data_IF_291644957838
#
_entry.id   IF_291644957838
#
_cell.length_a   1.000
_cell.length_b   1.000
_cell.length_c   1.000
_cell.angle_alpha   90.00
_cell.angle_beta   90.00
_cell.angle_gamma   90.00
#
_symmetry.space_group_name_H-M   'P 1'
#
loop_
_entity.id
_entity.type
_entity.pdbx_description
1 polymer ?
#
# COMPACT_ATOMS: atom_id res chain seq x y z
N UNK A 1 24.71 1.66 7.13
CA UNK A 1 23.65 1.03 6.02
C UNK A 1 23.09 0.19 6.86
N UNK A 2 21.92 0.42 7.03
CA UNK A 2 20.84 -1.15 7.36
C UNK A 2 20.71 -1.92 6.41
N UNK A 3 21.25 -3.18 7.13
CA UNK A 3 21.07 -3.84 5.94
C UNK A 3 19.39 -4.90 5.88
N UNK A 4 19.05 -5.94 4.85
CA UNK A 4 17.94 -6.23 4.59
C UNK A 4 17.85 -7.62 5.53
N UNK A 5 18.43 -8.19 6.02
CA UNK A 5 18.51 -8.87 7.55
C UNK A 5 18.10 -8.28 8.77
N UNK A 6 18.76 -6.89 8.93
CA UNK A 6 18.42 -6.10 9.88
C UNK A 6 16.92 -5.56 9.99
N UNK A 7 16.61 -5.78 8.17
CA UNK A 7 15.04 -5.02 8.54
C UNK A 7 13.68 -5.78 8.12
N UNK A 8 14.14 -7.15 7.95
CA UNK A 8 13.01 -8.19 8.24
C UNK A 8 13.36 -8.99 10.10
N UNK A 9 14.38 -8.47 10.76
CA UNK A 9 14.15 -8.84 11.81
C UNK A 9 13.73 -7.37 12.89
N UNK A 10 13.46 -6.94 12.33
CA UNK A 10 12.64 -5.11 12.33
C UNK A 10 11.17 -5.47 12.60
N UNK A 11 10.54 -4.88 14.24
CA UNK A 11 9.50 -5.58 14.22
C UNK A 11 8.53 -3.99 13.36
N UNK A 12 9.18 -3.03 13.38
CA UNK A 12 8.77 -1.41 12.65
C UNK A 12 7.93 -1.71 11.20
N UNK A 13 9.07 -2.19 10.74
CA UNK A 13 9.36 -2.95 9.24
C UNK A 13 7.92 -3.68 8.99
N UNK A 14 7.53 -4.98 9.51
CA UNK A 14 6.28 -5.84 9.90
C UNK A 14 5.04 -5.13 9.67
N UNK A 15 4.98 -4.21 10.98
CA UNK A 15 3.70 -3.33 11.61
C UNK A 15 3.38 -2.63 10.49
N UNK A 16 4.68 -1.54 9.62
CA UNK A 16 4.42 -0.98 8.33
C UNK A 16 3.88 -1.67 7.68
N UNK A 17 4.35 -2.45 7.64
CA UNK A 17 3.91 -3.72 5.97
C UNK A 17 2.22 -3.69 6.31
N UNK A 18 1.74 -4.33 7.23
CA UNK A 18 0.54 -4.33 7.88
C UNK A 18 -0.25 -3.11 8.08
N UNK A 19 -0.07 -2.27 8.66
CA UNK A 19 -0.69 -0.83 8.54
C UNK A 19 -0.81 -0.68 6.87
N UNK A 20 -0.06 -0.81 6.05
CA UNK A 20 -0.51 -0.85 4.57
C UNK A 20 -1.63 -1.46 3.81
N UNK A 21 -1.36 -2.49 4.31
CA UNK A 21 -2.47 -3.40 3.83
C UNK A 21 -3.91 -3.27 4.66
N UNK A 22 -3.57 -2.92 5.72
CA UNK A 22 -5.24 -2.48 6.34
C UNK A 22 -5.55 -1.29 5.38
N UNK A 23 -4.85 -0.07 5.12
CA UNK A 23 -5.02 0.93 4.48
C UNK A 23 -5.32 0.89 3.43
N UNK A 24 -4.79 -0.51 2.21
CA UNK A 24 -5.04 -1.06 1.14
C UNK A 24 -6.50 -1.39 1.25
N UNK A 25 -6.77 -2.01 2.21
CA UNK A 25 -8.13 -2.92 2.34
C UNK A 25 -9.55 -1.15 2.34
N UNK A 26 -9.45 -1.08 3.20
CA UNK A 26 -10.43 0.21 3.56
C UNK A 26 -10.50 1.18 2.36
N UNK A 27 -9.09 1.39 1.36
CA UNK A 27 -8.97 2.39 0.19
C UNK A 27 -9.80 1.80 -0.96
N UNK A 28 -8.94 0.32 -1.23
CA UNK A 28 -10.01 -0.08 -2.43
C UNK A 28 -11.47 -0.36 -1.97
N UNK A 29 -11.95 -0.89 -0.76
CA UNK A 29 -13.10 -0.55 -0.58
C UNK A 29 -13.86 0.51 -1.16
N UNK A 30 -13.37 1.69 -0.70
CA UNK A 30 -14.38 3.10 -0.81
C UNK A 30 -14.16 3.42 -1.96
N UNK A 31 -12.77 3.10 -2.90
CA UNK A 31 -12.88 3.26 -4.42
C UNK A 31 -13.92 2.39 -5.08
N UNK A 32 -14.09 1.10 -4.98
CA UNK A 32 -15.04 0.04 -5.79
C UNK A 32 -16.59 0.31 -5.58
N UNK A 33 -16.60 1.19 -4.35
CA UNK A 33 -18.03 1.56 -4.05
C UNK A 33 -18.19 3.12 -4.06
N UNK A 34 -17.41 3.74 -5.14
CA UNK A 34 -17.07 5.09 -5.04
C UNK A 34 -17.78 5.97 -3.50
N UNK A 35 -17.12 5.62 -2.74
CA UNK A 35 -17.93 6.26 -1.75
C UNK A 35 -16.76 7.17 -0.95
N UNK A 36 -17.17 8.51 -0.58
CA UNK A 36 -15.66 9.20 0.88
C UNK A 36 -15.68 8.79 1.78
N UNK A 37 -14.78 9.21 2.39
CA UNK A 37 -14.32 8.65 3.84
C UNK A 37 -15.32 9.05 4.97
N UNK A 38 -16.22 9.94 4.89
CA UNK A 38 -18.22 10.17 5.45
C UNK A 38 -18.78 9.29 5.46
N UNK A 39 -18.92 8.59 3.63
CA UNK A 39 -19.96 7.52 3.65
C UNK A 39 -19.87 6.33 4.01
N UNK A 40 -18.36 6.31 3.98
CA UNK A 40 -17.83 4.59 4.40
C UNK A 40 -18.10 4.79 5.94
N UNK A 41 -17.78 5.97 6.77
CA UNK A 41 -18.03 5.89 8.05
C UNK A 41 -19.50 5.01 8.46
N UNK A 42 -20.22 6.30 7.85
CA UNK A 42 -21.88 5.45 8.17
C UNK A 42 -22.37 4.65 7.50
N UNK A 43 -21.78 4.14 6.20
CA UNK A 43 -21.74 2.85 5.82
C UNK A 43 -21.56 1.79 6.77
N UNK A 44 -20.39 1.42 7.07
CA UNK A 44 -19.58 1.03 8.08
C UNK A 44 -20.19 0.94 9.51
N UNK A 45 -20.88 2.02 9.85
CA UNK A 45 -21.69 2.44 11.31
C UNK A 45 -20.17 2.44 12.03
N UNK A 46 -19.51 2.88 11.71
CA UNK A 46 -18.22 3.31 12.79
C UNK A 46 -17.93 4.92 12.69
N UNK A 47 -16.89 5.67 13.68
CA UNK A 47 -16.77 6.50 13.66
C UNK A 47 -15.98 7.29 12.91
N UNK A 48 -16.41 8.47 12.32
CA UNK A 48 -15.12 8.98 11.02
C UNK A 48 -13.66 9.14 11.41
N UNK A 49 -13.51 9.57 12.52
CA UNK A 49 -12.71 9.52 13.20
C UNK A 49 -11.47 8.19 12.98
N UNK A 50 -12.03 7.03 13.43
CA UNK A 50 -11.48 5.53 13.09
C UNK A 50 -11.28 5.53 11.76
N UNK A 51 -12.29 5.80 10.97
CA UNK A 51 -11.81 5.90 9.15
C UNK A 51 -10.36 6.97 8.89
N UNK A 52 -10.67 8.17 9.27
CA UNK A 52 -9.01 9.32 9.19
C UNK A 52 -8.18 8.43 9.76
N UNK A 53 -7.95 7.83 11.01
CA UNK A 53 -6.71 6.94 11.84
C UNK A 53 -6.12 6.15 10.90
N UNK A 54 -7.27 5.03 10.44
CA UNK A 54 -6.55 4.17 9.57
C UNK A 54 -5.99 4.89 8.25
N UNK A 55 -7.00 6.32 7.65
CA UNK A 55 -6.30 6.49 6.59
C UNK A 55 -5.16 7.55 5.89
N UNK A 56 -4.74 7.75 7.60
CA UNK A 56 -3.60 8.77 7.64
C UNK A 56 -2.38 7.80 8.19
N UNK A 57 -2.65 6.80 8.15
CA UNK A 57 -1.36 5.37 8.55
C UNK A 57 -0.59 5.49 9.88
N UNK A 58 -1.69 6.29 10.82
CA UNK A 58 -1.60 6.29 12.41
C UNK A 58 -2.18 6.26 13.39
N UNK A 59 -2.43 4.53 13.31
CA UNK A 59 -2.73 3.71 13.95
C UNK A 59 -2.03 2.53 14.76
N UNK A 60 -2.56 2.07 15.90
CA UNK A 60 -2.04 0.63 16.63
C UNK A 60 -2.99 0.04 16.91
N UNK A 61 -4.30 -0.52 15.48
CA UNK A 61 -5.41 -1.75 16.14
C UNK A 61 -4.83 -2.85 16.84
N UNK A 62 -5.57 -3.31 17.81
CA UNK A 62 -5.46 -4.85 18.15
C UNK A 62 -6.22 -5.83 17.12
N UNK A 63 -5.99 -7.03 17.09
CA UNK A 63 -6.44 -7.53 16.06
C UNK A 63 -7.47 -7.92 15.48
N UNK A 64 -7.90 -7.66 16.89
CA UNK A 64 -10.37 -7.72 16.93
C UNK A 64 -10.65 -6.82 16.28
N UNK A 65 -10.12 -5.65 16.16
CA UNK A 65 -10.59 -4.62 15.03
C UNK A 65 -10.41 -4.87 14.10
N UNK A 66 -9.04 -5.46 13.83
CA UNK A 66 -8.61 -5.75 12.11
C UNK A 66 -9.58 -6.56 11.46
N UNK A 67 -9.69 -7.61 12.34
CA UNK A 67 -11.06 -8.69 12.17
C UNK A 67 -12.20 -8.34 11.43
N UNK A 68 -12.96 -7.11 12.66
CA UNK A 68 -13.91 -6.51 12.23
C UNK A 68 -13.83 -5.71 11.19
N UNK A 69 -12.91 -5.24 10.84
CA UNK A 69 -12.84 -3.94 9.36
C UNK A 69 -12.72 -5.39 8.29
N UNK A 70 -11.88 -6.51 8.30
CA UNK A 70 -12.11 -7.04 6.81
C UNK A 70 -13.63 -7.81 7.04
N UNK A 71 -14.00 -8.06 7.67
CA UNK A 71 -15.77 -9.06 7.78
C UNK A 71 -16.52 -7.64 7.44
N UNK A 72 -16.37 -6.36 7.65
CA UNK A 72 -17.61 -4.86 7.67
C UNK A 72 -16.84 -4.70 6.15
N UNK A 73 -15.76 -4.94 5.41
CA UNK A 73 -15.68 -4.73 3.95
C UNK A 73 -15.94 -5.84 3.02
N UNK A 74 -16.03 -7.03 3.63
CA UNK A 74 -16.34 -8.57 3.38
C UNK A 74 -15.14 -8.94 2.52
N UNK A 75 -14.18 -9.16 3.42
CA UNK A 75 -12.75 -9.80 3.15
C UNK A 75 -12.50 -10.60 4.82
N UNK A 76 -11.77 -11.70 4.15
CA UNK A 76 -11.51 -12.44 5.49
C UNK A 76 -9.77 -12.30 5.71
N UNK A 77 -9.56 -12.27 6.69
CA UNK A 77 -8.36 -11.42 7.59
C UNK A 77 -7.46 -13.18 7.34
N UNK A 78 -6.90 -13.44 6.61
CA UNK A 78 -5.95 -14.47 6.49
C UNK A 78 -4.65 -14.03 6.64
N UNK A 79 -3.93 -15.28 7.85
CA UNK A 79 -2.57 -14.62 8.80
C UNK A 79 -1.87 -15.58 8.33
N UNK A 80 -1.05 -15.57 7.91
CA UNK A 80 0.05 -16.74 7.39
C UNK A 80 1.72 -16.15 8.26
N UNK A 81 2.44 -17.01 8.34
CA UNK A 81 3.79 -16.86 8.91
C UNK A 81 4.70 -17.45 7.79
N UNK A 82 6.22 -16.88 7.70
CA UNK A 82 6.98 -17.56 6.63
C UNK A 82 8.49 -17.57 7.69
N UNK A 83 9.70 -17.87 7.06
CA UNK A 83 10.73 -18.13 7.46
C UNK A 83 11.51 -16.72 7.18
N UNK A 84 12.12 -15.73 7.61
CA UNK A 84 12.80 -14.50 7.90
C UNK A 84 14.14 -15.26 6.36
N UNK A 85 14.55 -16.29 6.45
CA UNK A 85 15.71 -16.63 5.57
C UNK A 85 15.19 -16.92 4.33
N UNK A 86 13.52 -17.74 4.28
CA UNK A 86 13.34 -18.02 3.45
C UNK A 86 13.02 -16.22 2.18
N UNK A 87 12.11 -15.57 3.08
CA UNK A 87 12.18 -14.13 2.53
C UNK A 87 13.05 -13.63 2.10
N UNK A 88 14.38 -13.30 2.96
CA UNK A 88 15.57 -13.13 2.12
C UNK A 88 15.82 -13.86 0.90
N UNK A 89 15.89 -15.20 0.79
CA UNK A 89 16.22 -15.08 -0.01
C UNK A 89 15.29 -15.63 -1.73
N UNK A 90 14.31 -15.34 -1.52
CA UNK A 90 13.34 -15.00 -2.72
C UNK A 90 13.26 -13.60 -3.03
N UNK A 91 13.41 -12.56 -2.29
CA UNK A 91 13.61 -11.35 -2.89
C UNK A 91 15.32 -10.90 -3.35
N UNK A 92 15.91 -11.82 -3.28
CA UNK A 92 17.74 -11.99 -3.79
C UNK A 92 17.37 -12.21 -4.96
N UNK A 93 16.78 -13.07 -5.37
CA UNK A 93 16.21 -13.61 -6.18
C UNK A 93 15.71 -12.97 -7.48
N UNK A 94 14.47 -11.96 -7.10
CA UNK A 94 13.76 -11.25 -7.90
C UNK A 94 15.20 -9.78 -8.54
N UNK A 95 16.06 -10.31 -8.97
CA UNK A 95 16.72 -9.00 -9.69
C UNK A 95 16.03 -8.42 -10.18
N UNK A 96 16.02 -7.03 -10.86
CA UNK A 96 14.57 -6.45 -11.82
C UNK A 96 15.13 -6.88 -12.89
N UNK A 97 14.61 -7.64 -14.31
CA UNK A 97 15.04 -7.67 -15.35
C UNK A 97 14.85 -5.77 -16.44
N UNK A 98 16.16 -5.44 -16.59
CA UNK A 98 16.89 -4.65 -17.19
C UNK A 98 15.98 -3.44 -17.96
N UNK A 99 15.85 -2.80 -17.75
CA UNK A 99 16.59 -1.39 -18.60
C UNK A 99 15.56 -0.98 -19.66
N UNK A 100 14.27 -0.26 -19.57
CA UNK A 100 13.69 0.23 -21.08
C UNK A 100 15.08 1.20 -21.58
N UNK A 101 15.87 0.56 -22.61
CA UNK A 101 16.09 1.00 -23.70
C UNK A 101 14.91 1.91 -24.67
N UNK A 102 15.34 2.95 -24.77
CA UNK A 102 14.27 4.07 -25.78
C UNK A 102 14.81 5.37 -26.04
N UNK A 103 16.71 4.46 -27.19
CA UNK A 103 16.96 5.55 -27.64
C UNK A 103 15.98 5.62 -28.80
N UNK A 104 15.32 6.84 -29.21
CA UNK A 104 14.79 8.06 -30.41
C UNK A 104 15.16 8.70 -30.33
N UNK A 105 16.99 9.60 -30.56
CA UNK A 105 17.09 10.30 -32.04
C UNK A 105 16.13 10.66 -32.58
N UNK A 106 16.31 11.90 -33.01
CA UNK A 106 15.61 12.90 -34.48
C UNK A 106 14.62 13.34 -33.84
N UNK A 107 13.78 14.60 -33.99
CA UNK A 107 12.95 15.65 -34.58
C UNK A 107 13.84 16.93 -34.43
N UNK A 108 14.72 17.23 -35.98
CA UNK A 108 14.78 18.44 -36.38
C UNK A 108 13.47 18.60 -37.52
N UNK A 109 12.99 19.69 -36.98
CA UNK A 109 12.36 20.67 -38.45
C UNK A 109 11.56 21.44 -37.64
N UNK A 110 11.97 23.05 -37.80
CA UNK A 110 11.67 24.38 -37.72
C UNK A 110 9.50 24.18 -38.14
N UNK A 111 9.69 25.01 -36.83
CA UNK A 111 8.19 26.79 -37.30
C UNK A 111 8.56 27.51 -35.91
N UNK A 112 9.04 28.74 -36.66
CA UNK A 112 9.10 29.56 -37.09
C UNK A 112 7.34 30.03 -36.22
N UNK A 113 7.51 31.08 -35.62
CA UNK A 113 6.61 32.32 -35.57
C UNK A 113 5.82 32.06 -34.41
N UNK A 114 5.56 33.05 -33.69
CA UNK A 114 5.06 34.05 -33.36
C UNK A 114 5.77 35.04 -32.01
N UNK A 115 6.24 36.17 -32.20
CA UNK A 115 6.39 37.07 -31.24
C UNK A 115 5.38 38.50 -31.50
N UNK A 116 4.42 38.46 -31.09
CA UNK A 116 3.78 40.33 -30.78
C UNK A 116 3.95 40.43 -29.26
#
# INVERSE_FOLDING_TARGET
MVTRKDLLSSPSYWLTNMQIEVFNLLNTYMEENNLTQRQVAEKLKVSPSYISQILNGNFNFTISKLVELALLVGKAPVIQFQSIEEIARVEENVQPKAQRSGKASSISNASKIIVR
#
